data_IF_403203980816
#
_entry.id   IF_403203980816
#
_cell.length_a   1.000
_cell.length_b   1.000
_cell.length_c   1.000
_cell.angle_alpha   90.00
_cell.angle_beta   90.00
_cell.angle_gamma   90.00
#
_symmetry.space_group_name_H-M   'P 1'
#
loop_
_entity.id
_entity.type
_entity.pdbx_description
1 polymer ?
2 non-polymer ?
3 non-polymer ?
4 non-polymer ?
5 water ?
#
# COMPACT_ATOMS: atom_id res chain seq x y z
N UNK A 7 -21.67 0.25 -13.80
CA UNK A 7 -20.87 -0.65 -12.96
C UNK A 7 -20.26 0.12 -11.78
N UNK A 8 -20.36 -0.45 -10.57
CA UNK A 8 -19.88 0.21 -9.36
C UNK A 8 -19.38 -0.88 -8.41
N UNK A 9 -18.08 -0.86 -8.10
CA UNK A 9 -17.44 -1.87 -7.27
C UNK A 9 -17.61 -1.49 -5.80
N UNK A 10 -18.05 -2.42 -4.97
CA UNK A 10 -18.17 -2.19 -3.53
C UNK A 10 -16.88 -2.58 -2.82
N UNK A 11 -16.36 -1.69 -1.98
CA UNK A 11 -15.10 -1.91 -1.28
C UNK A 11 -15.34 -1.76 0.22
N UNK A 12 -14.93 -2.77 1.00
CA UNK A 12 -14.98 -2.72 2.45
C UNK A 12 -13.59 -2.36 2.95
N UNK A 13 -13.48 -1.21 3.63
CA UNK A 13 -12.23 -0.78 4.23
C UNK A 13 -12.48 -0.51 5.71
N UNK A 14 -11.39 -0.28 6.43
CA UNK A 14 -11.48 -0.01 7.85
C UNK A 14 -11.80 1.46 8.13
N UNK A 15 -12.69 1.67 9.07
CA UNK A 15 -12.92 3.01 9.59
C UNK A 15 -11.62 3.55 10.18
N UNK A 16 -11.27 4.75 9.85
CA UNK A 16 -10.02 5.31 10.31
C UNK A 16 -9.94 5.32 11.81
N UNK A 17 -11.02 5.63 12.53
CA UNK A 17 -11.05 5.64 13.98
C UNK A 17 -10.82 4.32 14.65
N UNK A 18 -11.31 3.22 14.12
CA UNK A 18 -11.08 1.92 14.69
C UNK A 18 -9.94 1.05 14.13
N UNK A 19 -9.58 1.17 12.88
CA UNK A 19 -8.52 0.33 12.35
C UNK A 19 -7.34 1.10 11.78
N UNK A 20 -7.42 2.43 11.72
CA UNK A 20 -6.36 3.22 11.14
C UNK A 20 -6.51 3.31 9.62
N UNK A 21 -5.39 3.62 8.98
CA UNK A 21 -5.30 3.60 7.52
C UNK A 21 -4.54 2.34 7.10
N UNK A 22 -5.04 1.66 6.09
CA UNK A 22 -4.46 0.43 5.64
C UNK A 22 -3.83 0.56 4.29
N UNK A 23 -2.55 0.28 4.19
CA UNK A 23 -1.93 0.35 2.86
C UNK A 23 -2.45 -0.69 1.89
N UNK A 24 -3.01 -1.81 2.37
CA UNK A 24 -3.50 -2.82 1.45
C UNK A 24 -4.84 -2.40 0.86
N UNK A 25 -5.61 -1.63 1.63
CA UNK A 25 -6.85 -1.04 1.11
C UNK A 25 -6.56 0.03 0.08
N UNK A 26 -5.54 0.87 0.35
CA UNK A 26 -5.23 1.92 -0.62
C UNK A 26 -4.68 1.33 -1.91
N UNK A 27 -4.02 0.19 -1.84
CA UNK A 27 -3.60 -0.49 -3.05
C UNK A 27 -4.79 -0.80 -3.96
N UNK A 28 -5.86 -1.36 -3.39
CA UNK A 28 -7.07 -1.63 -4.16
C UNK A 28 -7.65 -0.34 -4.72
N UNK A 29 -7.81 0.69 -3.87
CA UNK A 29 -8.44 1.93 -4.32
C UNK A 29 -7.64 2.58 -5.45
N UNK A 30 -6.31 2.64 -5.30
CA UNK A 30 -5.46 3.07 -6.40
C UNK A 30 -5.77 2.31 -7.69
N UNK A 31 -5.95 0.99 -7.59
CA UNK A 31 -6.17 0.20 -8.80
C UNK A 31 -7.48 0.60 -9.45
N UNK A 32 -8.53 0.82 -8.65
CA UNK A 32 -9.80 1.28 -9.21
C UNK A 32 -9.65 2.67 -9.84
N UNK A 33 -9.03 3.60 -9.13
CA UNK A 33 -8.76 4.92 -9.67
C UNK A 33 -8.04 4.85 -11.01
N UNK A 34 -6.93 4.11 -11.08
CA UNK A 34 -6.12 4.11 -12.30
C UNK A 34 -6.84 3.45 -13.47
N UNK A 35 -7.75 2.52 -13.21
CA UNK A 35 -8.60 1.96 -14.25
C UNK A 35 -9.90 2.75 -14.44
N UNK A 36 -10.09 3.85 -13.71
CA UNK A 36 -11.32 4.64 -13.80
C UNK A 36 -12.57 3.78 -13.57
N UNK A 37 -12.48 2.81 -12.66
CA UNK A 37 -13.64 2.02 -12.27
C UNK A 37 -14.39 2.73 -11.16
N UNK A 38 -15.69 2.96 -11.29
CA UNK A 38 -16.43 3.60 -10.19
C UNK A 38 -16.47 2.67 -8.99
N UNK A 39 -16.48 3.26 -7.80
CA UNK A 39 -16.54 2.45 -6.59
C UNK A 39 -17.17 3.23 -5.46
N UNK A 40 -17.76 2.50 -4.53
CA UNK A 40 -18.37 3.03 -3.32
C UNK A 40 -17.70 2.33 -2.14
N UNK A 41 -17.24 3.10 -1.17
CA UNK A 41 -16.50 2.59 -0.01
C UNK A 41 -17.45 2.39 1.16
N UNK A 42 -17.43 1.19 1.74
CA UNK A 42 -18.19 0.87 2.94
C UNK A 42 -17.20 0.66 4.08
N UNK A 43 -17.29 1.46 5.13
CA UNK A 43 -16.41 1.33 6.27
C UNK A 43 -16.82 0.21 7.19
N UNK A 44 -15.84 -0.53 7.71
CA UNK A 44 -16.11 -1.57 8.67
C UNK A 44 -15.73 -0.98 10.02
N UNK A 45 -16.75 -0.75 10.81
CA UNK A 45 -16.68 -0.18 12.15
C UNK A 45 -16.03 -1.03 13.17
N UNK A 46 -16.12 -2.33 13.02
CA UNK A 46 -15.54 -3.24 13.96
C UNK A 46 -14.04 -3.66 14.02
N UNK A 47 -13.50 -3.57 15.22
CA UNK A 47 -12.16 -4.04 15.49
C UNK A 47 -12.20 -5.53 15.83
N UNK A 48 -13.37 -6.00 16.24
CA UNK A 48 -13.63 -7.39 16.50
C UNK A 48 -13.98 -8.06 15.18
N UNK A 49 -14.21 -9.35 15.27
CA UNK A 49 -14.51 -10.08 14.09
C UNK A 49 -15.83 -10.72 14.17
N UNK A 50 -16.90 -9.97 13.90
CA UNK A 50 -18.22 -10.57 13.86
C UNK A 50 -18.26 -11.60 12.72
N UNK A 51 -19.05 -12.61 12.94
CA UNK A 51 -19.04 -13.78 12.04
C UNK A 51 -19.46 -13.41 10.62
N UNK A 52 -20.37 -12.46 10.45
CA UNK A 52 -20.70 -12.00 9.10
C UNK A 52 -19.52 -11.34 8.40
N UNK A 53 -18.55 -10.82 9.15
CA UNK A 53 -17.37 -10.27 8.51
C UNK A 53 -16.38 -11.37 8.14
N UNK A 54 -16.17 -12.32 9.04
CA UNK A 54 -15.36 -13.51 8.71
C UNK A 54 -15.99 -14.32 7.59
N UNK A 55 -17.29 -14.18 7.34
CA UNK A 55 -17.89 -14.86 6.20
C UNK A 55 -17.42 -14.26 4.87
N UNK A 56 -17.27 -12.93 4.79
CA UNK A 56 -16.79 -12.32 3.56
C UNK A 56 -15.26 -12.25 3.50
N UNK A 57 -14.57 -12.44 4.62
CA UNK A 57 -13.13 -12.28 4.71
C UNK A 57 -12.55 -13.28 5.71
N UNK A 58 -12.04 -14.43 5.24
CA UNK A 58 -11.69 -15.53 6.16
C UNK A 58 -10.74 -15.17 7.29
N UNK A 59 -9.77 -14.30 7.07
CA UNK A 59 -8.84 -13.91 8.12
C UNK A 59 -9.28 -12.66 8.86
N UNK A 60 -10.48 -12.16 8.58
CA UNK A 60 -10.99 -10.99 9.26
C UNK A 60 -10.19 -9.74 8.97
N UNK A 61 -9.77 -9.57 7.71
CA UNK A 61 -8.92 -8.47 7.31
C UNK A 61 -9.61 -7.62 6.27
N UNK A 62 -9.23 -6.34 6.22
CA UNK A 62 -9.57 -5.48 5.08
C UNK A 62 -8.37 -5.34 4.17
N UNK A 63 -8.59 -5.04 2.89
CA UNK A 63 -9.87 -4.79 2.21
C UNK A 63 -10.60 -6.04 1.76
N UNK A 64 -11.90 -5.89 1.49
CA UNK A 64 -12.71 -6.88 0.80
C UNK A 64 -13.43 -6.15 -0.33
N UNK A 65 -13.68 -6.85 -1.41
CA UNK A 65 -14.30 -6.24 -2.56
C UNK A 65 -15.44 -7.12 -3.03
N UNK A 66 -16.52 -6.49 -3.48
CA UNK A 66 -17.65 -7.21 -4.02
C UNK A 66 -17.62 -7.03 -5.53
N UNK A 67 -17.37 -8.13 -6.23
CA UNK A 67 -17.30 -8.18 -7.67
C UNK A 67 -18.14 -9.36 -8.14
N UNK A 68 -19.01 -9.12 -9.13
CA UNK A 68 -19.87 -10.17 -9.67
C UNK A 68 -20.70 -10.79 -8.54
N UNK A 69 -21.23 -9.94 -7.66
CA UNK A 69 -22.08 -10.37 -6.57
C UNK A 69 -21.44 -11.25 -5.52
N UNK A 70 -20.11 -11.36 -5.50
CA UNK A 70 -19.40 -12.16 -4.51
C UNK A 70 -18.31 -11.33 -3.85
N UNK A 71 -18.11 -11.57 -2.56
CA UNK A 71 -17.11 -10.85 -1.79
C UNK A 71 -15.77 -11.58 -1.88
N UNK A 72 -14.70 -10.81 -2.09
CA UNK A 72 -13.37 -11.36 -2.27
C UNK A 72 -12.39 -10.52 -1.45
N UNK A 73 -11.63 -11.19 -0.59
CA UNK A 73 -10.68 -10.55 0.28
C UNK A 73 -9.28 -10.72 -0.29
N UNK A 74 -8.31 -10.06 0.36
CA UNK A 74 -6.88 -10.18 0.04
C UNK A 74 -6.50 -9.30 -1.15
N UNK A 75 -5.69 -8.26 -0.89
CA UNK A 75 -5.44 -7.24 -1.91
C UNK A 75 -4.68 -7.79 -3.11
N UNK A 76 -3.81 -8.79 -2.92
CA UNK A 76 -3.13 -9.43 -4.05
C UNK A 76 -4.14 -10.07 -4.99
N UNK A 77 -5.12 -10.78 -4.41
CA UNK A 77 -6.15 -11.44 -5.20
C UNK A 77 -7.03 -10.40 -5.84
N UNK A 78 -7.39 -9.34 -5.09
CA UNK A 78 -8.35 -8.35 -5.58
C UNK A 78 -7.84 -7.63 -6.83
N UNK A 79 -6.61 -7.10 -6.78
CA UNK A 79 -6.12 -6.34 -7.94
C UNK A 79 -5.89 -7.26 -9.12
N UNK A 80 -5.57 -8.53 -8.88
CA UNK A 80 -5.42 -9.48 -9.97
C UNK A 80 -6.74 -9.75 -10.65
N UNK A 81 -7.82 -9.88 -9.86
CA UNK A 81 -9.14 -10.12 -10.43
C UNK A 81 -9.68 -8.87 -11.12
N UNK A 82 -9.36 -7.67 -10.60
CA UNK A 82 -9.72 -6.45 -11.31
C UNK A 82 -8.95 -6.36 -12.63
N UNK A 83 -7.70 -6.81 -12.65
CA UNK A 83 -6.94 -6.82 -13.90
C UNK A 83 -7.59 -7.77 -14.91
N UNK A 84 -8.04 -8.94 -14.48
CA UNK A 84 -8.64 -9.87 -15.44
C UNK A 84 -9.98 -9.34 -15.93
N UNK A 85 -10.76 -8.73 -15.05
CA UNK A 85 -12.08 -8.23 -15.44
C UNK A 85 -11.98 -6.95 -16.26
N UNK A 86 -11.05 -6.07 -15.92
CA UNK A 86 -10.91 -4.76 -16.58
C UNK A 86 -9.49 -4.55 -17.06
N UNK A 87 -9.13 -5.15 -18.20
CA UNK A 87 -7.71 -5.18 -18.63
C UNK A 87 -7.15 -3.87 -19.15
N UNK A 88 -7.98 -2.95 -19.62
CA UNK A 88 -7.50 -1.64 -20.06
C UNK A 88 -7.90 -0.55 -19.07
N UNK A 89 -6.94 0.31 -18.69
CA UNK A 89 -5.52 0.21 -19.01
C UNK A 89 -4.83 -0.92 -18.24
N UNK A 90 -3.83 -1.54 -18.84
CA UNK A 90 -3.14 -2.66 -18.23
C UNK A 90 -2.24 -2.20 -17.10
N UNK A 91 -2.32 -2.90 -15.96
CA UNK A 91 -1.42 -2.68 -14.84
C UNK A 91 -0.56 -3.90 -14.58
N UNK A 92 -0.53 -4.83 -15.52
CA UNK A 92 0.26 -6.03 -15.34
C UNK A 92 1.72 -5.68 -15.18
N UNK A 93 2.28 -6.09 -14.09
CA UNK A 93 3.69 -5.99 -13.78
C UNK A 93 4.41 -7.23 -14.33
N UNK A 94 5.45 -7.08 -15.16
CA UNK A 94 6.15 -8.25 -15.67
C UNK A 94 6.67 -9.10 -14.53
N UNK A 95 6.45 -10.42 -14.60
CA UNK A 95 6.73 -11.30 -13.44
C UNK A 95 8.10 -11.11 -12.82
N UNK A 96 9.10 -10.71 -13.61
CA UNK A 96 10.45 -10.53 -13.09
C UNK A 96 10.58 -9.34 -12.14
N UNK A 97 9.63 -8.40 -12.15
CA UNK A 97 9.65 -7.27 -11.21
C UNK A 97 8.66 -7.45 -10.06
N UNK A 98 7.95 -8.58 -10.02
CA UNK A 98 6.94 -8.82 -9.00
C UNK A 98 7.47 -8.62 -7.57
N UNK A 99 8.73 -9.00 -7.33
CA UNK A 99 9.32 -9.00 -5.98
C UNK A 99 10.01 -7.69 -5.61
N UNK A 100 10.01 -6.69 -6.49
CA UNK A 100 10.74 -5.46 -6.22
C UNK A 100 10.12 -4.73 -5.04
N UNK A 101 10.95 -4.39 -4.05
CA UNK A 101 10.50 -3.65 -2.88
C UNK A 101 9.70 -4.46 -1.88
N UNK A 102 9.74 -5.79 -1.99
CA UNK A 102 8.78 -6.64 -1.29
C UNK A 102 9.01 -6.75 0.21
N UNK A 103 10.24 -6.51 0.69
CA UNK A 103 10.53 -6.61 2.12
C UNK A 103 10.52 -5.25 2.82
N UNK A 104 10.30 -4.16 2.08
CA UNK A 104 10.41 -2.81 2.64
C UNK A 104 9.38 -2.61 3.75
N UNK A 105 8.12 -2.93 3.48
CA UNK A 105 7.07 -2.69 4.47
C UNK A 105 7.30 -3.45 5.76
N UNK A 106 7.73 -4.69 5.64
CA UNK A 106 8.02 -5.47 6.84
C UNK A 106 9.20 -4.91 7.62
N UNK A 107 10.24 -4.47 6.91
CA UNK A 107 11.40 -3.87 7.57
C UNK A 107 11.00 -2.58 8.28
N UNK A 108 10.13 -1.80 7.65
CA UNK A 108 9.68 -0.55 8.28
C UNK A 108 8.93 -0.83 9.59
N UNK A 109 8.06 -1.84 9.61
CA UNK A 109 7.28 -2.12 10.83
C UNK A 109 8.21 -2.53 11.96
N UNK A 110 9.23 -3.35 11.67
CA UNK A 110 10.17 -3.77 12.71
C UNK A 110 10.93 -2.56 13.28
N UNK A 111 11.47 -1.72 12.40
CA UNK A 111 12.15 -0.50 12.84
C UNK A 111 11.22 0.41 13.61
N UNK A 112 9.99 0.59 13.15
CA UNK A 112 9.07 1.45 13.83
C UNK A 112 8.75 0.96 15.23
N UNK A 113 8.58 -0.34 15.35
CA UNK A 113 8.31 -1.00 16.61
C UNK A 113 9.46 -0.96 17.60
N UNK A 114 10.67 -1.07 17.07
CA UNK A 114 11.89 -1.15 17.85
C UNK A 114 12.15 -0.03 18.83
N UNK A 115 12.50 -0.44 20.03
CA UNK A 115 12.85 0.48 21.08
C UNK A 115 14.35 0.38 21.36
N UNK A 116 14.99 -0.60 20.72
CA UNK A 116 16.41 -0.79 20.84
C UNK A 116 17.09 -0.30 19.58
N UNK A 117 17.67 0.89 19.65
CA UNK A 117 18.32 1.48 18.48
C UNK A 117 19.54 0.67 18.05
N UNK A 118 19.86 -0.34 18.83
CA UNK A 118 20.99 -1.15 18.53
C UNK A 118 20.67 -2.49 17.94
N UNK A 119 19.40 -2.76 17.74
CA UNK A 119 18.92 -4.06 17.28
C UNK A 119 19.20 -4.36 15.82
N UNK A 120 19.55 -3.37 15.01
CA UNK A 120 19.79 -3.60 13.60
C UNK A 120 18.58 -3.40 12.70
N UNK A 121 17.48 -2.96 13.27
CA UNK A 121 16.27 -2.73 12.51
C UNK A 121 16.40 -1.57 11.50
N UNK A 122 17.07 -0.49 11.88
CA UNK A 122 17.25 0.63 10.97
C UNK A 122 18.08 0.23 9.76
N UNK A 123 19.14 -0.53 10.00
CA UNK A 123 19.99 -0.98 8.93
C UNK A 123 19.27 -1.91 7.99
N UNK A 124 18.42 -2.75 8.56
CA UNK A 124 17.65 -3.70 7.77
C UNK A 124 16.73 -2.96 6.80
N UNK A 125 16.14 -1.86 7.25
CA UNK A 125 15.28 -1.06 6.39
C UNK A 125 16.09 -0.34 5.32
N UNK A 126 17.22 0.26 5.70
CA UNK A 126 18.03 0.92 4.70
C UNK A 126 18.49 -0.09 3.65
N UNK A 127 18.80 -1.32 4.07
CA UNK A 127 19.21 -2.36 3.13
C UNK A 127 18.13 -2.61 2.07
N UNK A 128 16.86 -2.62 2.49
CA UNK A 128 15.78 -2.83 1.54
C UNK A 128 15.54 -1.61 0.66
N UNK A 129 15.65 -0.41 1.23
CA UNK A 129 15.52 0.80 0.42
C UNK A 129 16.61 0.89 -0.64
N UNK A 130 17.84 0.49 -0.28
CA UNK A 130 18.94 0.51 -1.24
C UNK A 130 18.70 -0.44 -2.40
N UNK A 131 18.10 -1.61 -2.13
CA UNK A 131 17.77 -2.53 -3.20
C UNK A 131 16.75 -1.92 -4.16
N UNK A 132 15.74 -1.22 -3.63
CA UNK A 132 14.81 -0.48 -4.49
C UNK A 132 15.55 0.56 -5.32
N UNK A 133 16.45 1.31 -4.70
CA UNK A 133 17.27 2.32 -5.38
C UNK A 133 18.09 1.71 -6.50
N UNK A 134 18.74 0.56 -6.26
CA UNK A 134 19.52 -0.08 -7.32
C UNK A 134 18.66 -0.36 -8.53
N UNK A 135 17.46 -0.92 -8.31
CA UNK A 135 16.58 -1.23 -9.43
C UNK A 135 16.18 0.03 -10.17
N UNK A 136 15.79 1.08 -9.42
CA UNK A 136 15.29 2.30 -10.04
C UNK A 136 16.39 3.06 -10.78
N UNK A 137 17.64 2.96 -10.31
CA UNK A 137 18.74 3.64 -11.00
C UNK A 137 19.16 2.89 -12.26
N UNK A 138 19.00 1.57 -12.28
CA UNK A 138 19.49 0.77 -13.40
C UNK A 138 18.36 0.31 -14.33
N UNK A 139 17.13 0.78 -14.13
CA UNK A 139 16.01 0.45 -14.99
C UNK A 139 15.27 1.72 -15.38
N UNK A 140 14.76 1.76 -16.60
CA UNK A 140 14.07 2.95 -17.07
C UNK A 140 12.86 3.22 -16.23
N UNK A 141 12.67 4.49 -15.91
CA UNK A 141 11.55 4.93 -15.08
C UNK A 141 10.38 5.58 -15.82
N UNK A 142 9.55 6.33 -15.10
CA UNK A 142 9.65 6.66 -13.67
C UNK A 142 9.37 5.48 -12.73
N UNK A 143 8.63 4.47 -13.20
CA UNK A 143 8.13 3.42 -12.34
C UNK A 143 8.98 2.16 -12.46
N UNK A 144 8.63 1.16 -11.62
CA UNK A 144 9.45 -0.04 -11.51
C UNK A 144 9.60 -0.74 -12.86
N UNK A 145 8.52 -0.78 -13.64
CA UNK A 145 8.50 -1.55 -14.88
C UNK A 145 8.71 -0.67 -16.11
N UNK A 146 8.93 0.61 -15.93
CA UNK A 146 9.11 1.47 -17.07
C UNK A 146 8.31 2.75 -17.02
N UNK A 147 7.97 3.23 -18.21
CA UNK A 147 7.19 4.44 -18.41
C UNK A 147 5.80 4.37 -17.81
N UNK A 148 5.17 3.22 -17.84
CA UNK A 148 3.83 3.08 -17.29
C UNK A 148 3.75 2.54 -15.87
N UNK A 149 2.77 3.00 -15.13
CA UNK A 149 2.55 2.52 -13.78
C UNK A 149 1.96 1.11 -13.86
N UNK A 150 2.36 0.24 -12.95
CA UNK A 150 1.84 -1.11 -12.93
C UNK A 150 1.54 -1.51 -11.50
N UNK A 151 0.97 -2.71 -11.33
CA UNK A 151 0.44 -3.13 -10.04
C UNK A 151 1.51 -3.06 -8.93
N UNK A 152 2.77 -3.34 -9.25
CA UNK A 152 3.80 -3.32 -8.20
C UNK A 152 3.97 -1.91 -7.66
N UNK A 153 3.77 -0.89 -8.51
CA UNK A 153 3.91 0.49 -8.05
C UNK A 153 2.76 0.88 -7.12
N UNK A 154 1.56 0.37 -7.36
CA UNK A 154 0.41 0.66 -6.52
C UNK A 154 0.44 -0.17 -5.25
N UNK A 155 1.24 -1.22 -5.22
CA UNK A 155 1.44 -1.90 -3.95
C UNK A 155 2.43 -1.15 -3.08
N UNK A 156 3.52 -0.65 -3.70
CA UNK A 156 4.59 0.00 -2.94
C UNK A 156 4.17 1.39 -2.44
N UNK A 157 3.41 2.12 -3.24
CA UNK A 157 3.14 3.51 -2.89
C UNK A 157 2.54 3.76 -1.54
N UNK A 158 1.52 3.03 -1.16
CA UNK A 158 1.01 3.22 0.21
C UNK A 158 1.97 2.77 1.28
N UNK A 159 2.80 1.77 1.01
CA UNK A 159 3.83 1.36 1.96
C UNK A 159 4.89 2.44 2.12
N UNK A 160 5.37 3.00 1.01
CA UNK A 160 6.30 4.12 1.10
C UNK A 160 5.67 5.30 1.84
N UNK A 161 4.39 5.58 1.58
CA UNK A 161 3.70 6.66 2.27
C UNK A 161 3.69 6.46 3.78
N UNK A 162 3.18 5.30 4.24
CA UNK A 162 3.18 5.00 5.66
C UNK A 162 4.58 5.04 6.26
N UNK A 163 5.55 4.41 5.58
CA UNK A 163 6.93 4.48 6.00
C UNK A 163 7.36 5.92 6.33
N UNK A 164 7.26 6.81 5.34
CA UNK A 164 7.77 8.16 5.53
C UNK A 164 6.98 8.93 6.57
N UNK A 165 5.66 8.88 6.51
CA UNK A 165 4.84 9.59 7.48
C UNK A 165 5.12 9.08 8.89
N UNK A 166 5.06 7.76 9.08
CA UNK A 166 5.13 7.21 10.43
C UNK A 166 6.53 7.31 11.02
N UNK A 167 7.58 7.06 10.23
CA UNK A 167 8.93 7.16 10.78
C UNK A 167 9.33 8.62 10.98
N UNK A 168 8.78 9.52 10.16
CA UNK A 168 9.00 10.94 10.40
C UNK A 168 8.38 11.43 11.70
N UNK A 169 7.18 10.94 12.03
CA UNK A 169 6.53 11.39 13.25
C UNK A 169 7.12 10.71 14.48
N UNK A 170 7.15 9.37 14.50
CA UNK A 170 7.54 8.65 15.70
C UNK A 170 9.03 8.59 15.93
N UNK A 171 9.85 8.93 14.94
CA UNK A 171 11.29 8.83 15.09
C UNK A 171 12.05 9.94 14.38
N UNK A 172 11.36 11.00 13.95
CA UNK A 172 11.94 12.07 13.12
C UNK A 172 13.01 11.50 12.18
N UNK A 173 12.68 10.38 11.54
CA UNK A 173 13.56 9.69 10.60
C UNK A 173 13.05 9.93 9.19
N UNK A 174 13.96 10.21 8.27
CA UNK A 174 13.62 10.43 6.87
C UNK A 174 14.49 9.53 6.00
N UNK A 175 14.00 9.25 4.80
CA UNK A 175 14.77 8.41 3.88
C UNK A 175 16.11 9.07 3.61
N UNK A 176 17.23 8.34 3.66
CA UNK A 176 18.55 8.96 3.43
C UNK A 176 18.59 9.74 2.13
N UNK A 177 19.20 10.94 2.20
CA UNK A 177 19.22 11.83 1.05
C UNK A 177 19.96 11.25 -0.14
N UNK A 178 20.87 10.30 0.08
CA UNK A 178 21.62 9.72 -1.02
C UNK A 178 20.80 8.76 -1.86
N UNK A 179 19.63 8.33 -1.38
CA UNK A 179 18.73 7.48 -2.15
C UNK A 179 17.78 8.37 -2.95
N UNK A 180 18.37 9.05 -3.94
CA UNK A 180 17.63 10.04 -4.72
C UNK A 180 16.62 9.42 -5.66
N UNK A 181 16.88 8.23 -6.20
CA UNK A 181 15.89 7.58 -7.06
C UNK A 181 14.65 7.15 -6.28
N UNK A 182 14.83 6.61 -5.07
CA UNK A 182 13.68 6.26 -4.25
C UNK A 182 12.83 7.49 -3.96
N UNK A 183 13.47 8.61 -3.61
CA UNK A 183 12.77 9.85 -3.30
C UNK A 183 12.00 10.41 -4.50
N UNK A 184 12.62 10.39 -5.69
CA UNK A 184 11.89 10.76 -6.90
C UNK A 184 10.77 9.78 -7.20
N UNK A 185 10.98 8.50 -6.90
CA UNK A 185 9.94 7.50 -7.11
C UNK A 185 8.71 7.76 -6.24
N UNK A 186 8.92 8.10 -4.97
CA UNK A 186 7.79 8.36 -4.09
C UNK A 186 7.05 9.64 -4.48
N UNK A 187 7.78 10.67 -4.87
CA UNK A 187 7.13 11.91 -5.31
C UNK A 187 6.32 11.68 -6.58
N UNK A 188 6.84 10.90 -7.51
CA UNK A 188 6.09 10.56 -8.71
C UNK A 188 4.81 9.80 -8.36
N UNK A 189 4.87 8.89 -7.39
CA UNK A 189 3.66 8.17 -6.99
C UNK A 189 2.74 9.07 -6.18
N UNK A 190 3.27 9.83 -5.23
CA UNK A 190 2.37 10.60 -4.37
C UNK A 190 1.65 11.69 -5.14
N UNK A 191 2.26 12.19 -6.22
CA UNK A 191 1.71 13.30 -6.99
C UNK A 191 0.58 12.88 -7.92
N UNK A 192 0.34 11.58 -8.08
CA UNK A 192 -0.68 11.12 -9.00
C UNK A 192 -2.06 11.38 -8.43
N UNK A 193 -2.98 11.65 -9.37
CA UNK A 193 -4.36 11.94 -9.00
C UNK A 193 -5.00 10.77 -8.24
N UNK A 194 -4.71 9.53 -8.65
CA UNK A 194 -5.21 8.36 -7.92
C UNK A 194 -4.72 8.36 -6.47
N UNK A 195 -3.47 8.76 -6.24
CA UNK A 195 -2.95 8.75 -4.88
C UNK A 195 -3.56 9.87 -4.04
N UNK A 196 -3.61 11.08 -4.59
CA UNK A 196 -4.17 12.20 -3.83
C UNK A 196 -5.62 11.94 -3.43
N UNK A 197 -6.33 11.15 -4.22
CA UNK A 197 -7.74 10.91 -3.94
C UNK A 197 -7.99 9.71 -3.04
N UNK A 198 -6.96 8.93 -2.71
CA UNK A 198 -7.11 7.74 -1.91
C UNK A 198 -6.23 7.72 -0.67
N UNK A 199 -5.33 8.68 -0.52
CA UNK A 199 -4.45 8.71 0.65
C UNK A 199 -5.20 9.21 1.88
N UNK A 200 -4.68 8.83 3.04
CA UNK A 200 -5.22 9.30 4.29
C UNK A 200 -4.41 10.52 4.76
N UNK A 201 -5.09 11.41 5.48
CA UNK A 201 -4.41 12.50 6.16
C UNK A 201 -3.25 11.93 6.98
N UNK A 202 -2.19 12.69 7.13
CA UNK A 202 -1.07 12.20 7.89
C UNK A 202 -1.51 11.87 9.29
N UNK A 203 -2.42 12.65 9.83
CA UNK A 203 -2.90 12.41 11.18
C UNK A 203 -3.50 11.01 11.33
N UNK A 204 -4.28 10.56 10.35
CA UNK A 204 -4.86 9.21 10.39
C UNK A 204 -3.76 8.16 10.39
N UNK A 205 -2.75 8.33 9.53
CA UNK A 205 -1.65 7.37 9.46
C UNK A 205 -0.97 7.27 10.82
N UNK A 206 -0.54 8.42 11.34
CA UNK A 206 0.12 8.44 12.64
C UNK A 206 -0.72 7.75 13.71
N UNK A 207 -2.01 8.10 13.78
CA UNK A 207 -2.89 7.49 14.77
C UNK A 207 -2.99 5.99 14.54
N UNK A 208 -3.18 5.56 13.29
CA UNK A 208 -3.23 4.12 13.12
C UNK A 208 -2.07 3.35 13.75
N UNK A 209 -0.90 3.95 13.82
CA UNK A 209 0.26 3.23 14.32
C UNK A 209 0.65 3.42 15.78
N UNK A 210 -0.11 4.22 16.51
CA UNK A 210 0.26 4.54 17.87
C UNK A 210 0.40 3.36 18.83
N UNK A 211 -0.50 2.41 18.75
CA UNK A 211 -0.41 1.26 19.61
C UNK A 211 0.86 0.44 19.39
N UNK A 212 1.29 0.33 18.14
CA UNK A 212 2.45 -0.44 17.78
C UNK A 212 3.77 0.15 18.23
N UNK A 213 3.81 1.45 18.42
CA UNK A 213 5.05 2.11 18.79
C UNK A 213 5.33 1.95 20.29
X LIG B 1 -2.45 -9.70 2.80
X LIG B 1 -3.62 -8.93 3.10
X LIG B 1 -4.00 -8.05 1.93
X LIG B 1 -5.12 -7.61 1.79
X LIG B 1 -3.19 -7.73 1.11
X LIG B 1 -3.29 -8.11 4.32
X LIG B 1 -4.49 -7.31 4.74
X LIG B 1 -4.33 -6.77 6.14
X LIG B 1 -3.55 -7.18 6.85
X LIG B 1 -5.16 -5.72 6.59
X LIG B 1 -5.04 -5.21 7.92
X LIG B 1 -6.22 -5.75 8.68
X LIG B 1 -7.28 -5.81 8.24
X LIG B 1 -5.09 -3.70 7.99
X LIG B 1 -3.62 -2.91 7.34
X LIG B 1 -5.98 -6.15 10.01
X LIG B 1 -7.08 -6.63 10.78
X LIG B 1 -6.71 -7.12 12.12
X LIG B 1 -6.76 -6.31 13.05
X LIG B 1 -6.39 -8.32 12.23
X LIG C 1 -2.14 17.12 5.65
X LIG C 1 -1.57 15.92 5.17
X LIG C 1 -3.07 16.76 6.79
X LIG C 1 -3.95 15.79 6.28
X LIG C 1 -2.26 16.15 7.93
X LIG C 1 -3.12 15.53 8.86
X LIG D 1 -23.95 -7.23 0.81
X LIG D 1 -22.93 -6.93 1.80
X LIG D 1 -25.23 -7.37 1.48
X LIG D 1 -23.63 -8.48 0.12
X LIG D 1 -24.02 -6.14 -0.16
#
# INVERSE_FOLDING_TARGET
GPMALDICVKVAVGAPDVLGDCPFSQRVLLTLEEKKLPYKTHLINVSDKPQWFLDISPEGKVPVVKLDGKWVADSDVIVGLLEEKYPEPSLKTPPEFASVGSKIFGAFVTFLKSKDANDGSEKALVDELEALENHLKTHSGPFVAGEKITAVDLSLAPKLYHLEVALGHYKNWSVPESLTSVRNYAKALFSRESFENTKAKKEIVVAGWESKVNA
GSH N1 CA1 C1 O11 O12 CB1 CG1 CD1 OE1 N2 CA2 C2 O2 CB2 SG2 N3 CA3 C3 O31 O32
GOL C1 O1 C2 O2 C3 O3
SO4 S O1 O2 O3 O4
#
